data_IF_789305450881
#
_entry.id   IF_789305450881
#
_cell.length_a   1.000
_cell.length_b   1.000
_cell.length_c   1.000
_cell.angle_alpha   90.00
_cell.angle_beta   90.00
_cell.angle_gamma   90.00
#
_symmetry.space_group_name_H-M   'P 1'
#
loop_
_entity.id
_entity.type
_entity.pdbx_description
1 polymer ?
#
# COMPACT_ATOMS: atom_id res chain seq x y z
N UNK A 1 -16.51 0.86 89.21
CA UNK A 1 -14.96 0.89 89.58
C UNK A 1 -13.75 1.09 88.67
N UNK A 2 -13.98 2.22 88.79
CA UNK A 2 -12.50 2.77 88.47
C UNK A 2 -10.91 2.08 88.33
N UNK A 3 -10.12 2.13 87.05
CA UNK A 3 -8.74 3.35 87.64
C UNK A 3 -8.37 4.01 85.78
N UNK A 4 -8.07 5.12 85.68
CA UNK A 4 -7.23 6.30 85.14
C UNK A 4 -5.86 6.12 85.67
N UNK A 5 -4.96 5.51 85.32
CA UNK A 5 -3.78 6.80 84.64
C UNK A 5 -3.21 6.67 83.36
N UNK A 6 -2.97 8.19 83.58
CA UNK A 6 -1.74 8.71 83.54
C UNK A 6 -0.77 8.57 81.91
N UNK A 7 -0.85 9.52 80.77
CA UNK A 7 0.39 10.35 80.07
C UNK A 7 1.62 9.77 80.05
N UNK A 8 1.65 9.63 78.83
CA UNK A 8 3.41 10.21 78.57
C UNK A 8 3.52 10.53 77.32
N UNK A 9 3.84 12.33 77.33
CA UNK A 9 3.74 13.03 75.92
C UNK A 9 5.20 12.94 75.43
N UNK A 10 5.87 12.03 74.53
CA UNK A 10 6.80 12.12 73.60
C UNK A 10 6.77 13.13 72.20
N UNK A 11 6.85 14.15 71.97
CA UNK A 11 7.02 14.97 71.24
C UNK A 11 7.91 14.90 70.37
N UNK A 12 7.70 14.22 69.21
CA UNK A 12 8.67 13.87 67.99
C UNK A 12 8.61 15.07 67.06
N UNK A 13 9.40 15.66 66.77
CA UNK A 13 9.89 16.77 65.75
C UNK A 13 9.84 15.70 64.06
N UNK A 14 8.66 15.75 63.47
CA UNK A 14 8.93 15.60 62.24
C UNK A 14 9.79 16.74 61.31
N UNK A 15 10.66 15.98 60.89
CA UNK A 15 11.39 16.80 59.94
C UNK A 15 11.24 16.64 58.65
N UNK A 16 10.06 18.12 57.90
CA UNK A 16 9.25 18.09 56.48
C UNK A 16 10.53 18.06 55.15
N UNK A 17 11.11 16.63 54.69
CA UNK A 17 11.49 16.60 53.72
C UNK A 17 10.93 17.35 52.22
N UNK A 18 11.50 18.27 51.94
CA UNK A 18 10.31 18.69 50.51
C UNK A 18 10.79 17.47 49.79
N UNK A 19 9.03 16.75 49.10
CA UNK A 19 9.51 15.91 47.96
C UNK A 19 9.31 16.60 46.46
N UNK A 20 10.49 16.80 46.12
CA UNK A 20 10.45 17.03 44.68
C UNK A 20 9.89 16.42 44.28
N UNK A 21 8.65 16.70 43.37
CA UNK A 21 7.86 16.19 42.64
C UNK A 21 8.33 16.20 41.09
N UNK A 22 8.93 15.22 40.82
CA UNK A 22 9.91 15.20 39.60
C UNK A 22 8.09 15.42 37.91
N UNK A 23 8.11 16.28 37.56
CA UNK A 23 7.17 16.65 36.89
C UNK A 23 7.71 15.20 35.73
N UNK A 24 6.12 14.83 35.37
CA UNK A 24 6.42 13.50 33.77
C UNK A 24 7.29 14.52 32.86
N UNK A 25 8.11 14.50 32.63
CA UNK A 25 8.85 14.56 31.22
C UNK A 25 8.04 14.15 29.98
N UNK A 26 6.96 14.94 29.40
CA UNK A 26 6.68 14.56 28.13
C UNK A 26 7.60 13.99 27.15
N UNK A 27 8.13 12.82 26.95
CA UNK A 27 9.11 12.72 26.35
C UNK A 27 7.90 12.36 24.91
N UNK A 28 8.67 13.94 24.29
CA UNK A 28 8.05 14.07 22.83
C UNK A 28 8.37 12.54 21.59
N UNK A 29 7.60 11.50 21.67
CA UNK A 29 7.54 10.79 20.65
C UNK A 29 7.84 11.58 19.78
N UNK A 30 8.52 11.43 19.03
CA UNK A 30 8.94 11.71 17.67
C UNK A 30 7.90 10.75 16.55
N UNK A 31 7.01 11.51 16.42
CA UNK A 31 6.11 10.84 15.21
C UNK A 31 6.75 10.12 14.13
N UNK A 32 7.43 9.27 14.03
CA UNK A 32 7.54 8.75 12.75
C UNK A 32 6.57 7.79 12.30
N UNK A 33 5.93 8.10 11.55
CA UNK A 33 4.78 7.19 10.66
C UNK A 33 4.85 6.06 10.76
N UNK A 34 4.08 5.42 11.48
CA UNK A 34 4.12 3.83 11.75
C UNK A 34 3.71 2.98 10.13
N UNK A 35 4.39 1.53 9.86
CA UNK A 35 3.76 1.46 8.39
C UNK A 35 2.81 1.53 8.05
N UNK A 36 1.72 0.91 8.64
CA UNK A 36 0.15 0.76 9.07
C UNK A 36 -0.25 2.24 8.04
N UNK A 37 0.50 3.45 8.61
CA UNK A 37 0.03 5.10 8.54
C UNK A 37 0.42 5.32 6.91
N UNK A 38 1.97 4.55 6.92
CA UNK A 38 2.12 5.05 5.31
C UNK A 38 1.87 4.24 4.45
N UNK A 39 1.41 3.61 4.66
CA UNK A 39 0.51 2.60 3.37
C UNK A 39 -0.92 3.60 3.61
N UNK A 40 -1.54 3.42 4.40
CA UNK A 40 -2.83 4.32 4.16
C UNK A 40 -2.03 5.92 3.30
N UNK A 41 -1.40 6.07 3.64
CA UNK A 41 -1.18 7.59 3.12
C UNK A 41 -0.68 7.30 1.04
N UNK A 42 -0.40 6.14 0.52
CA UNK A 42 0.23 5.36 -0.38
C UNK A 42 -1.36 5.56 -0.99
N UNK A 43 -2.03 4.85 -0.14
CA UNK A 43 -3.76 4.53 -0.78
C UNK A 43 -4.47 5.78 -0.86
N UNK A 44 -4.36 6.77 0.16
CA UNK A 44 -4.87 7.74 0.43
C UNK A 44 -4.07 8.75 -1.23
N UNK A 45 -3.11 8.59 -1.59
CA UNK A 45 -2.67 9.22 -2.67
C UNK A 45 -3.37 8.59 -3.74
N UNK A 46 -3.43 7.41 -4.28
CA UNK A 46 -3.76 6.71 -5.16
C UNK A 46 -5.37 6.94 -5.74
N UNK A 47 -6.08 7.36 -4.33
CA UNK A 47 -7.27 8.16 -4.44
C UNK A 47 -7.82 9.46 -4.77
N UNK A 48 -6.67 9.80 -4.45
CA UNK A 48 -6.68 11.32 -5.36
C UNK A 48 -6.35 11.47 -6.55
N UNK A 49 -5.85 10.26 -6.78
CA UNK A 49 -5.41 10.20 -8.45
C UNK A 49 -6.86 9.91 -9.16
N UNK A 50 -7.69 9.11 -8.63
CA UNK A 50 -8.34 8.58 -9.08
C UNK A 50 -9.80 9.71 -9.14
N UNK A 51 -9.70 10.46 -8.14
CA UNK A 51 -10.27 12.00 -8.03
C UNK A 51 -10.02 12.65 -9.04
N UNK A 52 -8.90 13.02 -9.39
CA UNK A 52 -8.06 13.72 -10.78
C UNK A 52 -8.59 13.42 -12.10
N UNK A 53 -8.43 11.66 -12.10
CA UNK A 53 -8.83 11.16 -13.21
C UNK A 53 -10.14 10.70 -13.66
N UNK A 54 -11.30 11.26 -13.19
CA UNK A 54 -12.69 10.80 -13.05
C UNK A 54 -12.98 12.65 -13.22
N UNK A 55 -12.50 13.91 -13.17
CA UNK A 55 -13.15 15.13 -12.70
C UNK A 55 -12.38 15.83 -14.28
N UNK A 56 -11.87 15.19 -15.71
CA UNK A 56 -11.04 15.66 -16.64
C UNK A 56 -11.50 14.59 -17.68
N UNK A 57 -11.55 15.60 -18.28
CA UNK A 57 -11.04 14.97 -20.13
C UNK A 57 -10.07 15.75 -20.43
N UNK A 58 -8.64 15.04 -19.67
CA UNK A 58 -7.41 15.69 -19.31
C UNK A 58 -6.94 15.70 -20.91
N UNK A 59 -6.45 16.63 -20.93
CA UNK A 59 -5.35 16.77 -22.05
C UNK A 59 -4.25 15.52 -21.94
N UNK A 60 -3.73 15.13 -23.16
CA UNK A 60 -2.51 14.07 -22.72
C UNK A 60 -1.33 13.44 -21.83
N UNK A 61 -0.74 15.32 -21.96
CA UNK A 61 0.31 15.91 -21.11
C UNK A 61 -0.35 15.31 -19.43
N UNK A 62 -1.50 15.69 -18.92
CA UNK A 62 -2.10 15.23 -17.51
C UNK A 62 -2.18 13.97 -17.18
N UNK A 63 -2.62 13.31 -18.42
CA UNK A 63 -2.72 11.48 -18.36
C UNK A 63 -1.52 10.89 -18.23
N UNK A 64 -0.44 11.57 -18.87
CA UNK A 64 0.30 10.70 -18.76
C UNK A 64 1.53 11.10 -17.60
N UNK A 65 0.95 12.48 -16.47
CA UNK A 65 1.94 12.69 -15.33
C UNK A 65 0.65 11.76 -14.62
N UNK A 66 -0.31 11.06 -14.77
CA UNK A 66 -1.19 10.54 -13.97
C UNK A 66 -0.66 8.90 -13.68
N UNK A 67 -0.69 8.69 -14.73
CA UNK A 67 -0.27 7.00 -15.24
C UNK A 67 1.52 6.84 -15.26
N UNK A 68 1.92 8.20 -15.02
CA UNK A 68 3.27 7.88 -14.53
C UNK A 68 3.76 8.13 -12.94
N UNK A 69 3.28 8.92 -12.26
CA UNK A 69 2.21 9.19 -10.68
C UNK A 69 1.82 7.14 -10.18
N UNK A 70 1.39 7.10 -10.87
CA UNK A 70 0.53 5.37 -10.56
C UNK A 70 1.63 4.30 -10.27
N UNK A 71 2.46 4.18 -11.88
CA UNK A 71 3.60 3.34 -12.36
C UNK A 71 4.71 3.97 -10.29
N UNK A 72 5.06 4.83 -9.87
CA UNK A 72 5.97 5.50 -9.12
C UNK A 72 5.41 4.97 -7.70
N UNK A 73 4.13 4.28 -7.59
CA UNK A 73 3.04 3.79 -6.57
C UNK A 73 3.24 1.68 -6.34
N UNK A 74 3.86 1.71 -7.79
CA UNK A 74 4.14 -0.09 -7.95
C UNK A 74 5.30 -0.52 -7.59
N UNK A 75 5.70 -1.21 -6.77
CA UNK A 75 6.67 -2.01 -6.44
C UNK A 75 6.84 -3.39 -7.80
N UNK A 76 6.87 -2.89 -9.45
CA UNK A 76 7.16 -3.49 -10.54
C UNK A 76 7.81 -4.90 -10.15
N UNK A 77 9.35 -4.58 -9.57
CA UNK A 77 10.26 -5.76 -9.48
C UNK A 77 9.62 -7.22 -8.63
N UNK A 78 9.12 -6.58 -7.50
CA UNK A 78 8.22 -7.68 -6.83
C UNK A 78 7.82 -8.60 -7.32
N UNK A 79 6.75 -7.49 -8.04
CA UNK A 79 5.61 -8.06 -9.26
C UNK A 79 5.98 -8.64 -9.87
N UNK A 80 7.03 -8.50 -11.09
CA UNK A 80 7.65 -9.37 -11.77
C UNK A 80 8.00 -11.22 -11.42
N UNK A 81 8.97 -10.54 -9.94
CA UNK A 81 9.50 -11.34 -9.40
C UNK A 81 8.20 -12.81 -8.84
N UNK A 82 7.33 -12.28 -8.68
CA UNK A 82 6.46 -12.98 -8.42
C UNK A 82 5.56 -13.97 -9.78
N UNK A 83 5.00 -13.31 -10.37
CA UNK A 83 4.49 -13.76 -11.57
C UNK A 83 5.31 -14.45 -12.64
N UNK A 84 6.84 -14.15 -12.71
CA UNK A 84 7.84 -14.83 -13.67
C UNK A 84 8.71 -16.20 -12.70
N UNK A 85 8.88 -15.62 -11.27
CA UNK A 85 9.68 -16.26 -10.83
C UNK A 85 11.09 -16.57 -11.22
N UNK A 86 11.98 -18.06 -11.35
CA UNK A 86 12.93 -17.98 -12.22
C UNK A 86 13.20 -18.00 -13.07
N UNK A 87 12.06 -17.95 -13.85
CA UNK A 87 12.16 -17.31 -15.67
C UNK A 87 12.70 -15.77 -15.49
N UNK A 88 12.27 -15.07 -15.00
CA UNK A 88 13.18 -13.65 -14.57
C UNK A 88 14.20 -13.82 -14.03
N UNK A 89 14.48 -14.62 -12.97
CA UNK A 89 16.34 -14.36 -12.82
C UNK A 89 16.82 -14.91 -13.81
N UNK A 90 16.20 -15.94 -14.63
CA UNK A 90 17.35 -16.69 -15.62
C UNK A 90 17.55 -15.73 -16.64
N UNK A 91 16.76 -14.70 -17.32
CA UNK A 91 16.70 -13.82 -18.56
C UNK A 91 18.09 -13.32 -18.18
N UNK A 92 17.95 -12.65 -19.36
CA UNK A 92 19.07 -11.47 -20.03
C UNK A 92 18.64 -10.41 -18.93
N UNK A 93 19.64 -9.32 -18.21
CA UNK A 93 19.48 -8.03 -17.89
C UNK A 93 18.38 -7.18 -18.59
N UNK A 94 18.65 -7.11 -19.93
CA UNK A 94 18.35 -6.46 -20.98
C UNK A 94 16.27 -6.75 -20.77
N UNK A 95 16.50 -8.30 -20.62
CA UNK A 95 14.88 -9.12 -21.14
C UNK A 95 13.89 -8.66 -19.86
N UNK A 96 14.79 -8.82 -18.59
CA UNK A 96 14.39 -8.36 -17.38
C UNK A 96 13.75 -7.18 -17.14
N UNK A 97 15.09 -6.27 -17.72
CA UNK A 97 14.05 -4.32 -17.61
C UNK A 97 13.35 -4.34 -18.49
N UNK A 98 13.13 -5.03 -19.77
CA UNK A 98 12.12 -4.81 -20.77
C UNK A 98 10.48 -5.53 -19.96
N UNK A 99 10.68 -6.35 -19.44
CA UNK A 99 9.20 -7.11 -18.89
C UNK A 99 9.11 -6.56 -17.77
N UNK A 100 9.85 -5.86 -16.73
CA UNK A 100 9.27 -5.44 -15.42
C UNK A 100 8.63 -3.95 -15.95
N UNK A 101 9.25 -3.19 -17.10
CA UNK A 101 8.87 -2.05 -17.28
C UNK A 101 7.22 -2.39 -18.45
N UNK A 102 7.18 -2.98 -19.02
CA UNK A 102 5.84 -3.49 -20.01
C UNK A 102 4.64 -4.18 -18.77
N UNK A 103 5.39 -5.01 -17.60
CA UNK A 103 4.50 -4.78 -16.77
C UNK A 103 3.64 -3.71 -16.12
N UNK A 104 4.79 -3.12 -15.42
CA UNK A 104 4.27 -2.15 -14.70
C UNK A 104 3.30 -0.97 -15.20
N UNK A 105 4.00 -1.06 -16.13
CA UNK A 105 2.70 -0.17 -17.58
C UNK A 105 1.37 -0.63 -17.83
N UNK A 106 1.37 -2.20 -18.19
CA UNK A 106 -0.01 -2.74 -18.10
C UNK A 106 -0.85 -2.88 -16.65
N UNK A 107 0.08 -2.63 -15.13
CA UNK A 107 -0.71 -2.71 -14.26
C UNK A 107 -1.25 -0.95 -14.15
N UNK A 108 -0.43 -0.61 -14.03
CA UNK A 108 -0.82 1.07 -14.15
C UNK A 108 -1.84 1.62 -15.27
N UNK A 109 -1.81 0.98 -16.58
CA UNK A 109 -3.03 1.25 -17.65
C UNK A 109 -4.26 0.58 -17.01
N UNK A 110 -4.40 -0.89 -16.65
CA UNK A 110 -5.22 -1.35 -16.25
C UNK A 110 -5.92 -0.55 -14.71
N UNK A 111 -4.82 -0.19 -13.58
CA UNK A 111 -5.24 0.75 -13.36
C UNK A 111 -6.55 2.03 -13.56
N UNK A 112 -5.46 2.68 -14.25
CA UNK A 112 -6.06 4.16 -15.01
C UNK A 112 -7.61 3.95 -15.68
N UNK A 113 -7.84 2.40 -15.69
CA UNK A 113 -9.27 2.18 -16.51
C UNK A 113 -10.39 2.21 -15.29
N UNK A 114 -9.86 1.02 -14.55
CA UNK A 114 -10.49 1.17 -13.19
C UNK A 114 -10.82 1.94 -12.48
N UNK A 115 -9.99 2.86 -12.10
CA UNK A 115 -9.96 4.08 -11.53
C UNK A 115 -10.80 4.79 -12.16
N UNK A 116 -10.53 5.08 -13.27
CA UNK A 116 -11.58 6.06 -14.18
C UNK A 116 -13.24 5.13 -14.12
N UNK A 117 -13.03 4.28 -13.88
CA UNK A 117 -14.54 4.08 -14.01
C UNK A 117 -15.36 4.15 -12.48
N UNK A 118 -14.53 3.84 -11.64
CA UNK A 118 -14.69 4.29 -9.97
C UNK A 118 -15.58 5.93 -10.04
N UNK A 119 -16.52 6.30 -8.97
CA UNK A 119 -16.91 7.18 -8.75
C UNK A 119 -16.10 7.99 -7.81
N UNK A 120 -15.68 9.45 -7.49
CA UNK A 120 -14.63 9.64 -6.94
C UNK A 120 -15.07 10.07 -5.54
N UNK A 121 -16.43 10.25 -5.16
CA UNK A 121 -16.95 10.31 -4.16
C UNK A 121 -17.79 8.65 -4.07
N UNK A 122 -17.06 7.52 -3.24
CA UNK A 122 -16.67 7.22 -1.94
C UNK A 122 -15.63 6.20 -2.00
N UNK A 123 -14.47 6.48 -2.91
CA UNK A 123 -13.56 5.55 -1.81
C UNK A 123 -13.31 5.63 -0.96
N UNK A 124 -13.68 4.55 0.12
CA UNK A 124 -13.57 4.80 1.55
C UNK A 124 -12.80 4.06 1.89
N UNK A 125 -11.36 4.40 2.50
CA UNK A 125 -10.63 3.73 3.66
C UNK A 125 -10.88 3.45 4.88
N UNK A 126 -10.92 1.95 5.14
CA UNK A 126 -11.98 1.38 5.78
C UNK A 126 -10.76 0.93 7.56
N UNK A 127 -9.64 0.78 6.71
CA UNK A 127 -8.15 0.52 7.75
C UNK A 127 -6.92 -0.07 7.26
N UNK A 128 -5.79 -0.06 7.74
CA UNK A 128 -4.53 -0.92 7.80
C UNK A 128 -4.71 -2.05 8.31
N UNK A 129 -4.18 -3.27 8.14
CA UNK A 129 -3.37 -4.00 8.82
C UNK A 129 -2.00 -5.11 8.80
N UNK A 130 -1.44 -5.38 9.09
CA UNK A 130 -0.49 -6.26 9.00
C UNK A 130 -0.62 -7.39 8.82
N UNK A 131 0.31 -8.20 7.61
CA UNK A 131 0.08 -9.44 7.63
C UNK A 131 1.52 -10.27 7.85
N UNK A 132 1.07 -12.08 8.04
CA UNK A 132 2.43 -12.48 8.57
C UNK A 132 3.81 -12.26 7.72
N UNK A 133 3.59 -11.95 6.05
CA UNK A 133 5.02 -11.68 5.80
C UNK A 133 5.25 -10.23 5.54
N UNK A 134 5.05 -9.43 6.59
CA UNK A 134 5.22 -7.97 6.95
C UNK A 134 4.80 -7.02 5.93
N UNK A 135 3.90 -7.47 4.98
CA UNK A 135 3.28 -6.59 4.11
C UNK A 135 1.87 -6.03 4.58
N UNK A 136 1.47 -4.78 4.44
CA UNK A 136 0.39 -4.24 4.64
C UNK A 136 -0.65 -4.67 3.79
N UNK A 137 -1.75 -4.68 4.74
CA UNK A 137 -3.03 -4.51 3.12
C UNK A 137 -4.14 -3.70 3.99
N UNK A 138 -4.64 -2.62 2.88
CA UNK A 138 -5.28 -1.22 3.34
C UNK A 138 -6.63 -1.49 2.78
N UNK A 139 -7.64 -1.73 3.00
CA UNK A 139 -8.97 -2.18 3.06
C UNK A 139 -9.81 -0.80 2.47
N UNK A 140 -10.38 -0.49 1.10
CA UNK A 140 -11.00 0.42 0.67
C UNK A 140 -12.49 -0.29 0.19
N UNK A 141 -13.61 0.75 0.07
CA UNK A 141 -14.75 0.14 -0.71
C UNK A 141 -14.99 1.34 -2.07
N UNK A 142 -14.85 0.81 -3.09
CA UNK A 142 -15.24 1.88 -4.15
C UNK A 142 -17.07 1.60 -4.65
N UNK A 143 -17.39 2.78 -5.17
CA UNK A 143 -18.44 3.03 -6.02
C UNK A 143 -18.62 3.07 -7.52
N UNK A 144 -18.39 2.07 -8.16
CA UNK A 144 -18.56 1.66 -9.70
C UNK A 144 -19.56 2.61 -10.17
N UNK A 145 -19.55 3.05 -11.52
CA UNK A 145 -20.26 4.04 -11.86
C UNK A 145 -21.86 3.31 -12.51
N UNK A 146 -21.68 2.05 -12.46
CA UNK A 146 -22.74 1.13 -12.89
C UNK A 146 -23.46 1.50 -11.26
N UNK A 147 -23.33 1.22 -10.68
CA UNK A 147 -23.58 1.60 -8.94
C UNK A 147 -23.29 0.59 -8.08
N UNK A 148 -23.13 -0.31 -8.53
CA UNK A 148 -21.84 -1.12 -8.11
C UNK A 148 -21.11 -1.40 -6.71
N UNK A 149 -20.71 -1.37 -6.01
CA UNK A 149 -20.03 -1.38 -4.64
C UNK A 149 -19.07 -3.00 -4.75
N UNK A 150 -17.49 -2.33 -4.70
CA UNK A 150 -16.75 -3.31 -4.22
C UNK A 150 -15.62 -3.01 -3.22
N UNK A 151 -15.10 -4.28 -3.60
CA UNK A 151 -13.88 -3.87 -2.25
C UNK A 151 -12.82 -3.68 -3.04
N UNK A 152 -11.85 -2.88 -2.49
CA UNK A 152 -10.53 -2.96 -3.42
C UNK A 152 -9.01 -3.09 -2.05
N UNK A 153 -8.69 -4.03 -1.66
CA UNK A 153 -7.97 -4.68 -1.16
C UNK A 153 -6.14 -4.31 -1.88
N UNK A 154 -5.39 -2.93 -1.00
CA UNK A 154 -4.03 -3.04 -1.60
C UNK A 154 -3.52 -3.61 -0.51
N UNK A 155 -2.52 -4.46 -1.15
CA UNK A 155 -1.40 -5.12 -0.50
C UNK A 155 -0.16 -4.17 -1.08
N UNK A 156 0.45 -3.31 -0.14
CA UNK A 156 2.00 -2.56 -0.07
C UNK A 156 2.90 -3.62 0.98
N UNK A 157 3.94 -3.50 0.27
CA UNK A 157 5.68 -3.66 0.58
C UNK A 157 5.94 -2.40 0.79
N UNK A 158 6.97 -2.73 2.32
CA UNK A 158 8.39 -1.77 2.35
C UNK A 158 9.18 -1.97 1.69
N UNK A 159 9.33 -1.18 0.98
CA UNK A 159 10.85 -0.47 0.32
C UNK A 159 11.72 0.56 0.68
N UNK A 160 12.88 0.99 1.21
CA UNK A 160 13.09 1.89 1.97
C UNK A 160 12.45 2.27 2.96
N UNK A 161 11.81 3.62 2.96
CA UNK A 161 11.24 4.40 3.12
C UNK A 161 10.06 4.54 2.93
N UNK A 162 9.56 3.90 2.05
CA UNK A 162 8.41 3.90 0.93
C UNK A 162 7.32 2.65 1.54
N UNK A 163 5.93 2.46 0.80
CA UNK A 163 5.22 1.58 1.21
C UNK A 163 5.08 1.66 -0.64
N UNK A 164 5.15 0.44 -1.08
CA UNK A 164 5.01 0.26 -2.28
C UNK A 164 3.82 -0.87 -2.73
N UNK A 165 2.93 -0.66 -3.66
CA UNK A 165 1.68 -1.83 -3.84
C UNK A 165 2.80 -3.04 -4.71
N UNK A 166 2.15 -4.28 -4.08
CA UNK A 166 2.43 -5.51 -4.87
C UNK A 166 1.58 -6.17 -4.94
N UNK A 167 -0.30 -5.64 -4.64
CA UNK A 167 -0.83 -6.44 -5.35
C UNK A 167 -1.70 -5.68 -4.95
N UNK A 168 -3.46 -5.84 -5.55
CA UNK A 168 -4.68 -5.30 -5.38
C UNK A 168 -5.58 -6.36 -5.74
N UNK A 169 -6.61 -6.46 -4.46
CA UNK A 169 -7.24 -7.39 -4.65
C UNK A 169 -8.97 -7.01 -5.36
N UNK A 170 -9.53 -7.13 -5.75
CA UNK A 170 -10.86 -6.63 -6.26
C UNK A 170 -11.71 -8.00 -5.99
N UNK A 171 -12.71 -7.57 -4.93
CA UNK A 171 -13.52 -8.28 -4.11
C UNK A 171 -12.94 -9.64 -3.90
N UNK A 172 -11.63 -9.88 -2.99
CA UNK A 172 -11.07 -10.57 -3.21
C UNK A 172 -10.09 -11.76 -3.62
N UNK A 173 -10.08 -11.01 -4.94
CA UNK A 173 -9.81 -11.68 -5.87
C UNK A 173 -8.49 -11.45 -6.72
N UNK A 174 -7.60 -11.65 -6.11
CA UNK A 174 -5.94 -11.17 -6.45
C UNK A 174 -5.48 -11.22 -8.10
N UNK A 175 -5.23 -9.46 -8.35
CA UNK A 175 -4.71 -9.41 -10.12
C UNK A 175 -3.26 -9.76 -10.14
N UNK A 176 -2.50 -9.90 -9.28
CA UNK A 176 -0.88 -10.21 -9.21
C UNK A 176 -1.24 -11.81 -9.92
N UNK A 177 -1.45 -12.48 -8.58
CA UNK A 177 -2.54 -14.28 -9.18
C UNK A 177 -2.75 -14.72 -10.55
N UNK A 178 -3.77 -13.30 -11.06
CA UNK A 178 -4.28 -13.55 -12.31
C UNK A 178 -3.52 -13.33 -13.63
N UNK A 179 -2.39 -12.45 -13.24
CA UNK A 179 -1.69 -11.36 -14.11
C UNK A 179 -0.65 -13.12 -13.89
N UNK A 180 0.25 -13.74 -13.19
CA UNK A 180 0.94 -15.17 -13.19
C UNK A 180 0.40 -16.02 -13.75
N UNK A 181 -0.84 -16.34 -13.62
CA UNK A 181 -1.76 -17.59 -14.39
C UNK A 181 -1.95 -17.10 -15.89
N UNK A 182 -1.81 -15.88 -16.60
CA UNK A 182 -2.17 -15.47 -17.71
C UNK A 182 -0.38 -15.49 -18.66
N UNK A 183 0.27 -14.72 -17.31
CA UNK A 183 1.57 -15.05 -18.09
C UNK A 183 2.40 -16.58 -17.78
N UNK A 184 1.54 -17.46 -17.53
CA UNK A 184 2.39 -18.63 -17.46
C UNK A 184 1.37 -19.66 -18.83
N UNK A 185 0.03 -19.43 -19.21
CA UNK A 185 -0.61 -19.17 -20.12
C UNK A 185 0.12 -19.07 -21.38
N UNK A 186 0.69 -17.90 -22.18
CA UNK A 186 1.51 -17.29 -22.44
C UNK A 186 2.26 -17.66 -22.84
N UNK A 187 3.70 -17.92 -22.12
CA UNK A 187 4.66 -18.66 -22.02
C UNK A 187 4.41 -20.00 -22.56
N UNK A 188 3.81 -20.76 -22.23
CA UNK A 188 3.24 -21.90 -22.24
C UNK A 188 3.28 -21.93 -23.95
N UNK A 189 2.04 -21.11 -24.83
CA UNK A 189 2.13 -21.34 -26.00
C UNK A 189 2.96 -20.38 -26.76
N UNK A 190 4.01 -19.61 -26.10
CA UNK A 190 4.53 -19.05 -27.04
C UNK A 190 6.51 -19.48 -26.74
N UNK A 191 6.64 -20.92 -26.16
CA UNK A 191 7.56 -21.51 -26.03
C UNK A 191 8.48 -20.37 -25.02
N UNK A 192 8.22 -20.16 -24.18
CA UNK A 192 8.97 -19.89 -22.65
C UNK A 192 9.43 -18.21 -22.88
N UNK A 193 8.81 -17.64 -24.49
CA UNK A 193 9.89 -16.59 -24.61
C UNK A 193 9.29 -15.33 -24.06
N UNK A 194 10.31 -15.18 -23.14
CA UNK A 194 10.03 -13.37 -22.60
C UNK A 194 10.42 -12.22 -23.37
N UNK A 195 10.91 -12.19 -24.44
CA UNK A 195 10.77 -11.16 -25.52
C UNK A 195 9.24 -11.45 -26.01
N UNK A 196 8.69 -12.42 -26.29
CA UNK A 196 7.43 -12.26 -26.83
C UNK A 196 6.20 -12.44 -25.82
N UNK A 197 6.24 -12.62 -24.47
CA UNK A 197 5.53 -11.95 -23.32
C UNK A 197 5.24 -10.60 -23.38
N UNK A 198 6.77 -9.97 -23.39
CA UNK A 198 6.75 -8.72 -23.15
C UNK A 198 6.22 -7.78 -24.58
N UNK A 199 6.13 -8.28 -25.68
CA UNK A 199 5.15 -7.64 -26.78
C UNK A 199 4.01 -7.91 -26.10
N UNK A 200 3.62 -8.77 -26.24
CA UNK A 200 1.88 -9.08 -25.76
C UNK A 200 1.55 -7.97 -24.75
N UNK A 201 2.08 -7.99 -23.99
CA UNK A 201 2.03 -7.23 -22.97
C UNK A 201 1.75 -5.85 -23.49
N UNK A 202 2.81 -5.26 -24.18
CA UNK A 202 3.26 -3.83 -25.13
C UNK A 202 1.84 -3.91 -25.83
N UNK A 203 1.53 -4.83 -26.34
CA UNK A 203 0.38 -4.61 -27.55
C UNK A 203 -0.91 -4.14 -26.76
N UNK A 204 -1.43 -4.36 -25.47
CA UNK A 204 -2.79 -4.69 -24.86
C UNK A 204 -2.76 -3.39 -24.48
N UNK A 205 -1.62 -2.27 -24.13
CA UNK A 205 -1.33 -1.18 -23.80
C UNK A 205 -2.33 -0.32 -24.41
N UNK A 206 -3.31 0.79 -23.61
CA UNK A 206 -4.31 1.60 -24.51
C UNK A 206 -3.52 2.84 -23.94
N UNK A 207 -2.51 3.26 -23.16
CA UNK A 207 -1.69 4.47 -22.72
C UNK A 207 -0.58 3.94 -23.79
N UNK A 208 -0.34 4.46 -25.13
CA UNK A 208 0.99 4.56 -25.96
C UNK A 208 1.71 5.73 -25.94
#
# INVERSE_FOLDING_TARGET
>A
MRVIPVACTVLALALLSPSTQAAPQAQAATDAATPESKASDAVARIRQLAVEIERETAPRDVERRKFNELKSLIDAEAIAQFVLGERLSGAPAAQRTAVISALSDLIADGLMERLGGAHAEPFELEGARRIDNGDIVVVSHVRFRDGHRGELDWRLHAKGANQLMVDVLVDGASVAVGARDQAATELSSNGGSIPRLTASMRNRLRFK
#
